data_IF_370354770203
#
_entry.id   IF_370354770203
#
_cell.length_a   1.000
_cell.length_b   1.000
_cell.length_c   1.000
_cell.angle_alpha   90.00
_cell.angle_beta   90.00
_cell.angle_gamma   90.00
#
_symmetry.space_group_name_H-M   'P 1'
#
loop_
_entity.id
_entity.type
_entity.pdbx_description
1 polymer ?
#
# COMPACT_ATOMS: atom_id res chain seq x y z
N UNK A 1 -20.62 -3.21 -2.84
CA UNK A 1 -19.43 -3.79 -2.21
C UNK A 1 -18.77 -4.75 -3.58
N UNK A 2 -17.27 -3.98 -4.03
CA UNK A 2 -16.91 -4.75 -5.13
C UNK A 2 -16.00 -5.53 -4.48
N UNK A 3 -16.35 -7.27 -4.23
CA UNK A 3 -15.87 -8.31 -3.67
C UNK A 3 -14.76 -8.58 -4.86
N UNK A 4 -14.70 -8.51 -6.08
CA UNK A 4 -13.95 -9.29 -7.21
C UNK A 4 -12.63 -8.20 -7.00
N UNK A 5 -12.99 -6.68 -6.72
CA UNK A 5 -11.21 -5.89 -6.66
C UNK A 5 -10.79 -6.24 -5.31
N UNK A 6 -11.45 -6.41 -4.45
CA UNK A 6 -10.86 -6.62 -2.99
C UNK A 6 -10.12 -7.91 -3.06
N UNK A 7 -10.64 -9.11 -3.75
CA UNK A 7 -10.25 -10.22 -3.79
C UNK A 7 -8.76 -10.38 -4.49
N UNK A 8 -8.92 -9.83 -5.68
CA UNK A 8 -7.79 -9.35 -6.49
C UNK A 8 -6.75 -8.45 -5.62
N UNK A 9 -6.93 -7.69 -4.98
CA UNK A 9 -6.20 -7.09 -3.84
C UNK A 9 -5.60 -7.56 -3.15
N UNK A 10 -6.09 -8.80 -2.49
CA UNK A 10 -5.94 -9.59 -2.11
C UNK A 10 -4.83 -10.49 -2.02
N UNK A 11 -5.42 -11.21 -3.28
CA UNK A 11 -4.28 -12.25 -4.20
C UNK A 11 -3.10 -11.27 -4.06
N UNK A 12 -2.74 -10.53 -4.77
CA UNK A 12 -1.67 -9.87 -5.41
C UNK A 12 -1.06 -9.39 -3.98
N UNK A 13 -1.12 -8.72 -3.14
CA UNK A 13 -0.73 -8.36 -2.26
C UNK A 13 -0.25 -9.80 -1.49
N UNK A 14 -0.51 -10.91 -1.15
CA UNK A 14 -0.40 -11.89 -0.67
C UNK A 14 1.16 -12.51 -1.76
N UNK A 15 0.63 -12.36 -3.38
CA UNK A 15 1.52 -12.73 -4.00
C UNK A 15 2.80 -12.05 -3.66
N UNK A 16 2.55 -10.79 -3.51
CA UNK A 16 4.04 -9.61 -3.45
C UNK A 16 4.65 -10.26 -2.34
N UNK A 17 3.66 -10.51 -0.95
CA UNK A 17 4.51 -10.67 0.40
C UNK A 17 5.20 -11.68 0.27
N UNK A 18 4.76 -12.95 -0.47
CA UNK A 18 4.90 -14.34 -0.11
C UNK A 18 6.57 -14.46 -1.38
N UNK A 19 6.90 -13.59 -2.14
CA UNK A 19 8.03 -13.90 -3.36
C UNK A 19 8.74 -13.02 -2.81
N UNK A 20 8.66 -12.01 -1.52
CA UNK A 20 9.46 -11.41 -1.22
C UNK A 20 9.87 -10.13 -2.06
N UNK A 21 8.72 -9.70 -3.22
CA UNK A 21 9.06 -8.63 -3.81
C UNK A 21 8.69 -7.04 -3.25
N UNK A 22 7.94 -7.56 -1.94
CA UNK A 22 7.97 -5.99 -1.43
C UNK A 22 7.68 -6.24 -0.13
N UNK A 23 8.12 -5.49 0.86
CA UNK A 23 8.39 -5.99 2.30
C UNK A 23 6.70 -5.29 3.21
N UNK A 24 5.97 -4.78 2.38
CA UNK A 24 5.06 -3.86 2.84
C UNK A 24 4.01 -3.72 1.84
N UNK A 25 2.75 -4.05 2.04
CA UNK A 25 1.67 -3.75 1.23
C UNK A 25 0.53 -2.57 2.29
N UNK A 26 0.35 -1.28 1.51
CA UNK A 26 -0.54 -0.23 1.95
C UNK A 26 -1.53 -0.24 1.29
N UNK A 27 -3.04 -0.46 2.06
CA UNK A 27 -4.40 -1.03 1.23
C UNK A 27 -4.98 -0.21 2.56
N UNK A 28 -6.33 -0.40 2.47
CA UNK A 28 -7.19 -0.08 3.34
C UNK A 28 -7.84 -0.70 4.19
N UNK A 29 -8.31 -1.44 5.19
CA UNK A 29 -9.34 -1.94 6.66
C UNK A 29 -10.40 -1.56 7.00
N UNK A 30 -11.51 -2.39 7.36
CA UNK A 30 -12.39 -1.50 7.94
C UNK A 30 -12.15 -1.30 9.42
N UNK A 31 -12.49 0.30 9.64
CA UNK A 31 -12.22 0.38 10.76
C UNK A 31 -13.11 0.31 12.00
N UNK A 32 -13.33 0.15 13.22
CA UNK A 32 -14.32 -0.45 14.04
C UNK A 32 -14.95 0.86 14.10
N UNK A 33 -15.28 1.83 14.11
CA UNK A 33 -15.81 3.02 14.20
C UNK A 33 -16.74 3.26 12.55
N UNK A 34 -16.93 2.22 11.87
CA UNK A 34 -17.27 2.21 10.57
C UNK A 34 -16.23 3.26 9.52
N UNK A 35 -16.39 3.11 8.29
CA UNK A 35 -15.77 3.12 7.33
C UNK A 35 -14.74 2.47 6.97
N UNK A 36 -13.92 2.93 5.85
CA UNK A 36 -12.43 2.52 6.01
C UNK A 36 -11.27 3.31 6.48
N UNK A 37 -9.90 2.72 6.90
CA UNK A 37 -8.63 3.19 7.59
C UNK A 37 -7.34 2.61 6.43
N UNK A 38 -6.36 3.25 6.57
CA UNK A 38 -5.09 3.01 5.98
C UNK A 38 -5.14 1.57 7.26
N UNK A 39 -4.39 0.41 6.13
CA UNK A 39 -3.93 -0.75 6.62
C UNK A 39 -2.58 -0.89 6.65
N UNK A 40 -1.86 -1.50 6.92
CA UNK A 40 -0.32 -1.78 6.31
C UNK A 40 -0.17 -3.39 6.54
N UNK A 41 -0.26 -3.76 6.16
CA UNK A 41 0.32 -5.46 6.07
C UNK A 41 1.61 -5.81 5.92
N UNK A 42 2.44 -6.68 7.23
CA UNK A 42 4.10 -6.94 6.53
C UNK A 42 3.95 -8.92 6.48
N UNK A 43 2.90 -9.30 6.99
CA UNK A 43 2.59 -10.56 7.05
C UNK A 43 1.30 -10.95 5.31
N UNK A 44 1.44 -11.98 4.75
CA UNK A 44 0.59 -12.59 3.60
C UNK A 44 -0.65 -12.94 4.08
N UNK A 45 -0.37 -13.50 5.63
CA UNK A 45 -2.02 -13.77 5.91
C UNK A 45 -2.40 -13.06 6.24
N UNK A 46 -2.23 -11.86 6.61
CA UNK A 46 -2.91 -10.70 7.41
C UNK A 46 -3.30 -9.79 5.82
N UNK A 47 -3.21 -10.72 4.79
CA UNK A 47 -3.59 -9.34 3.38
C UNK A 47 -5.14 -9.88 3.61
N UNK A 48 -5.70 -11.00 4.33
CA UNK A 48 -7.44 -11.02 4.33
C UNK A 48 -8.11 -9.46 5.19
N UNK A 49 -7.34 -8.52 5.91
CA UNK A 49 -7.66 -7.53 6.67
C UNK A 49 -7.98 -6.43 5.18
N UNK A 50 -7.27 -6.57 3.80
CA UNK A 50 -7.47 -5.24 2.81
C UNK A 50 -9.20 -5.84 2.36
N UNK A 51 -9.44 -4.16 2.19
CA UNK A 51 -10.89 -4.19 1.84
C UNK A 51 -10.98 -3.08 1.24
N UNK A 52 -11.92 -2.99 -0.17
CA UNK A 52 -12.11 -1.94 -1.04
C UNK A 52 -13.72 -1.65 -1.38
N UNK A 53 -14.23 -0.66 -1.01
CA UNK A 53 -15.55 0.09 -0.87
C UNK A 53 -15.48 1.64 -0.78
N UNK A 54 -16.37 2.40 -0.82
CA UNK A 54 -16.99 3.49 -1.59
C UNK A 54 -16.68 4.37 -0.22
N UNK A 55 -16.26 3.72 0.94
CA UNK A 55 -15.61 4.41 2.23
C UNK A 55 -14.08 4.34 1.97
N UNK A 56 -13.58 3.96 0.91
CA UNK A 56 -11.99 4.04 0.91
C UNK A 56 -11.61 5.44 0.19
N UNK A 57 -11.41 6.51 1.05
CA UNK A 57 -10.82 7.35 0.99
C UNK A 57 -10.25 8.66 1.10
N UNK A 58 -9.39 7.74 2.31
CA UNK A 58 -7.48 8.23 2.09
C UNK A 58 -6.76 7.93 1.01
N UNK A 59 -5.99 9.08 1.20
CA UNK A 59 -5.51 9.24 0.34
C UNK A 59 -3.60 8.26 0.85
N UNK A 60 -3.36 7.09 0.04
CA UNK A 60 -2.61 5.89 0.97
C UNK A 60 -1.18 6.60 0.35
N UNK A 61 -1.28 7.38 -0.60
CA UNK A 61 0.69 7.92 -1.34
C UNK A 61 1.05 8.79 -0.28
N UNK A 62 0.40 9.00 0.39
CA UNK A 62 0.87 9.74 1.51
C UNK A 62 1.91 9.24 2.67
N UNK A 63 1.92 8.00 2.48
CA UNK A 63 1.81 7.02 3.58
C UNK A 63 3.64 6.68 3.24
N UNK A 64 3.89 6.45 2.01
CA UNK A 64 5.28 6.42 1.26
C UNK A 64 6.50 7.69 1.63
N UNK A 65 5.88 8.76 2.65
CA UNK A 65 7.01 9.23 2.97
C UNK A 65 7.44 8.48 4.19
N UNK A 66 7.37 7.82 5.09
CA UNK A 66 7.41 7.19 6.30
C UNK A 66 8.04 5.74 5.96
N UNK A 67 8.42 5.35 4.66
CA UNK A 67 8.79 4.26 4.06
C UNK A 67 10.17 4.96 2.98
N UNK A 68 10.64 5.80 3.18
CA UNK A 68 11.90 6.59 2.26
C UNK A 68 12.94 6.16 2.95
N UNK A 69 13.10 5.76 3.97
CA UNK A 69 14.41 5.10 5.33
C UNK A 69 14.32 4.34 5.41
N UNK A 70 15.35 3.64 6.24
CA UNK A 70 15.43 2.13 6.18
C UNK A 70 15.10 2.14 8.16
N UNK A 71 15.16 0.81 8.26
CA UNK A 71 14.36 0.87 9.70
C UNK A 71 15.78 0.20 10.62
N UNK A 72 16.94 0.43 9.90
CA UNK A 72 17.81 0.01 10.41
C UNK A 72 19.12 0.87 9.48
N UNK A 73 20.34 1.04 10.96
CA UNK A 73 21.02 1.47 9.84
C UNK A 73 22.26 1.17 9.55
N UNK A 74 22.20 0.55 7.78
CA UNK A 74 22.90 0.06 7.03
C UNK A 74 21.93 -1.41 6.02
N UNK A 75 20.64 -0.87 5.96
CA UNK A 75 19.91 -1.61 5.69
C UNK A 75 19.24 -0.75 4.37
N UNK A 76 18.94 -1.61 3.29
CA UNK A 76 17.78 -0.49 2.62
C UNK A 76 16.83 0.01 2.73
N UNK A 77 15.89 1.43 2.18
CA UNK A 77 14.57 1.50 2.41
C UNK A 77 13.79 -0.04 2.03
N UNK A 78 12.63 0.05 2.58
CA UNK A 78 11.84 -1.13 2.11
C UNK A 78 10.74 -0.89 1.15
N UNK A 79 10.91 -2.38 0.24
CA UNK A 79 9.66 -1.64 -0.92
C UNK A 79 8.37 -1.98 -0.49
N UNK A 80 7.80 -1.57 -1.41
CA UNK A 80 6.30 -1.22 -0.97
C UNK A 80 5.55 -0.81 -1.97
N UNK A 81 4.16 -2.01 -1.86
CA UNK A 81 2.92 -1.93 -2.62
C UNK A 81 2.15 -0.95 -1.97
N UNK A 82 1.49 -0.01 -2.99
CA UNK A 82 0.36 0.79 -2.45
C UNK A 82 -0.71 1.01 -3.61
N UNK A 83 -1.88 0.98 -2.85
CA UNK A 83 -3.35 0.44 -3.68
C UNK A 83 -3.65 1.56 -3.76
N UNK A 84 -3.44 2.44 -5.17
CA UNK A 84 -4.07 3.89 -5.10
C UNK A 84 -4.73 3.86 -6.45
N UNK A 85 -5.78 4.67 -5.80
CA UNK A 85 -6.90 5.21 -6.59
C UNK A 85 -6.66 6.56 -7.60
N UNK A 86 -7.33 7.03 -9.13
CA UNK A 86 -7.63 7.46 -9.88
C UNK A 86 -7.20 8.84 -9.62
N UNK A 87 -8.01 9.42 -8.56
CA UNK A 87 -7.44 10.38 -8.49
C UNK A 87 -6.42 11.28 -7.04
N UNK A 88 -5.91 9.59 -6.17
CA UNK A 88 -4.67 9.68 -5.74
C UNK A 88 -3.25 9.68 -7.04
N UNK A 89 -3.33 9.53 -7.86
CA UNK A 89 -2.46 9.08 -8.81
C UNK A 89 -1.72 10.48 -9.31
N UNK A 90 -1.93 11.37 -9.38
CA UNK A 90 -1.20 12.62 -9.39
C UNK A 90 -0.43 13.02 -8.23
N UNK A 91 -0.93 12.55 -6.99
CA UNK A 91 0.15 12.48 -6.05
C UNK A 91 1.09 11.64 -6.03
N UNK A 92 1.05 10.73 -6.66
CA UNK A 92 2.45 9.18 -6.75
C UNK A 92 3.08 10.47 -7.95
N UNK A 93 2.94 10.46 -8.56
CA UNK A 93 3.71 11.06 -9.98
C UNK A 93 4.54 12.32 -9.56
N UNK A 94 3.75 13.28 -8.74
CA UNK A 94 4.24 14.44 -7.65
C UNK A 94 5.99 13.72 -6.86
N UNK A 95 5.44 12.75 -6.23
CA UNK A 95 6.68 12.64 -5.82
C UNK A 95 7.44 11.61 -6.01
N UNK A 96 6.94 11.01 -7.43
CA UNK A 96 8.32 10.46 -8.40
C UNK A 96 9.14 11.29 -9.24
N UNK A 97 8.07 12.53 -9.43
CA UNK A 97 9.01 13.80 -10.25
C UNK A 97 10.37 14.44 -9.78
N UNK A 98 9.58 14.98 -8.24
CA UNK A 98 10.63 15.40 -7.59
C UNK A 98 11.83 14.26 -6.35
N UNK A 99 11.90 13.30 -6.83
CA UNK A 99 12.71 12.21 -6.62
C UNK A 99 12.55 12.13 -5.37
N UNK A 100 11.26 12.22 -4.86
CA UNK A 100 10.91 11.90 -3.18
C UNK A 100 10.82 10.39 -2.84
N UNK A 101 10.34 10.17 -3.83
CA UNK A 101 10.28 8.20 -3.91
C UNK A 101 11.50 7.78 -4.62
N UNK A 102 11.78 6.72 -4.52
CA UNK A 102 12.10 5.93 -5.66
C UNK A 102 11.70 4.69 -6.20
N UNK A 103 11.24 4.96 -7.95
CA UNK A 103 10.74 3.57 -8.75
C UNK A 103 10.36 2.63 -8.15
N UNK A 104 11.71 2.21 -7.97
CA UNK A 104 12.32 0.89 -8.01
C UNK A 104 11.18 -0.06 -6.65
N UNK A 105 11.33 1.05 -6.00
CA UNK A 105 11.14 0.64 -4.47
C UNK A 105 9.28 0.74 -3.92
N UNK A 106 8.60 1.35 -5.25
CA UNK A 106 7.42 1.03 -5.04
C UNK A 106 6.46 0.43 -6.06
N UNK A 107 5.72 -0.24 -5.95
CA UNK A 107 4.57 -1.14 -6.48
C UNK A 107 3.29 -0.60 -6.14
N UNK A 108 2.62 -0.43 -7.63
CA UNK A 108 1.25 0.28 -7.63
C UNK A 108 0.22 -0.89 -8.08
#
# INVERSE_FOLDING_TARGET
>A
MDESITTEIRNKARELLESDQVDCVIGYEASPRGGSRPAFIYDPAEAGRLTWNESCVHNLVTYLHDKKKPRRRGEEPPRVAVVVKPCDSRSLNVLLAEQQIERQRVFV
#
